data_IF_974709594321
#
_entry.id   IF_974709594321
#
_cell.length_a   1.000
_cell.length_b   1.000
_cell.length_c   1.000
_cell.angle_alpha   90.00
_cell.angle_beta   90.00
_cell.angle_gamma   90.00
#
_symmetry.space_group_name_H-M   'P 1'
#
loop_
_entity.id
_entity.type
_entity.pdbx_description
1 polymer ?
#
# COMPACT_ATOMS: atom_id res chain seq x y z
N UNK A 1 5.47 -10.58 7.91
CA UNK A 1 6.66 -11.21 8.50
C UNK A 1 7.57 -10.30 8.48
N UNK A 2 8.39 -10.23 9.53
CA UNK A 2 8.63 -8.56 9.54
C UNK A 2 10.56 -8.91 9.36
N UNK A 3 10.47 -8.24 8.44
CA UNK A 3 12.19 -8.75 8.09
C UNK A 3 13.15 -8.07 9.12
N UNK A 4 13.03 -7.46 9.60
CA UNK A 4 13.94 -6.78 11.00
C UNK A 4 13.98 -8.03 12.21
N UNK A 5 12.34 -8.77 12.17
CA UNK A 5 12.99 -10.21 13.04
C UNK A 5 13.89 -10.86 12.31
N UNK A 6 13.61 -11.39 11.52
CA UNK A 6 14.70 -12.23 10.79
C UNK A 6 16.10 -11.50 10.78
N UNK A 7 16.40 -10.38 10.17
CA UNK A 7 17.78 -10.02 10.29
C UNK A 7 18.76 -10.24 11.21
N UNK A 8 17.54 -9.40 12.38
CA UNK A 8 18.33 -9.72 13.90
C UNK A 8 18.47 -11.24 14.37
N UNK A 9 17.94 -11.86 14.00
CA UNK A 9 17.52 -13.56 14.09
C UNK A 9 19.15 -14.06 13.19
N UNK A 10 19.12 -13.37 12.45
CA UNK A 10 20.53 -13.99 10.92
C UNK A 10 21.60 -13.68 11.60
N UNK A 11 22.01 -12.88 12.74
CA UNK A 11 23.71 -12.92 12.92
C UNK A 11 23.62 -11.40 12.44
N UNK A 12 23.00 -10.69 11.87
CA UNK A 12 23.47 -9.16 11.69
C UNK A 12 23.32 -8.69 12.87
N UNK A 13 24.42 -7.30 12.93
CA UNK A 13 24.28 -6.52 14.20
C UNK A 13 22.73 -5.58 13.69
N UNK A 14 21.93 -5.07 14.95
CA UNK A 14 21.24 -4.21 15.06
C UNK A 14 21.44 -3.11 14.31
N UNK A 15 22.27 -2.42 14.10
CA UNK A 15 22.51 -0.89 13.28
C UNK A 15 22.50 -1.11 11.83
N UNK A 16 23.27 -2.42 11.21
CA UNK A 16 22.93 -3.19 9.72
C UNK A 16 21.86 -3.26 9.30
N UNK A 17 21.00 -4.34 10.33
CA UNK A 17 19.60 -4.39 10.32
C UNK A 17 18.60 -3.41 9.81
N UNK A 18 18.93 -2.49 10.97
CA UNK A 18 18.08 -0.97 10.91
C UNK A 18 18.59 -0.19 9.24
N UNK A 19 19.83 0.00 9.06
CA UNK A 19 20.20 0.37 8.09
C UNK A 19 19.87 -0.64 6.40
N UNK A 20 19.39 -1.67 6.22
CA UNK A 20 19.57 -2.02 5.54
C UNK A 20 17.84 -1.97 5.37
N UNK A 21 17.08 -2.10 6.25
CA UNK A 21 15.97 -1.64 5.96
C UNK A 21 15.55 -0.39 5.92
N UNK A 22 16.21 0.73 6.36
CA UNK A 22 16.03 2.21 5.49
C UNK A 22 16.34 2.18 4.20
N UNK A 23 17.53 1.45 3.79
CA UNK A 23 17.71 1.81 2.19
C UNK A 23 16.13 1.02 1.67
N UNK A 24 15.86 -0.17 1.92
CA UNK A 24 14.73 -0.56 1.81
C UNK A 24 13.86 0.44 1.26
N UNK A 25 12.97 1.20 2.10
CA UNK A 25 12.16 1.99 2.57
C UNK A 25 12.45 3.05 1.53
N UNK A 26 13.10 3.64 1.54
CA UNK A 26 13.94 4.99 0.34
C UNK A 26 13.70 4.37 -0.98
N UNK A 27 14.40 3.05 -1.24
CA UNK A 27 14.48 2.63 -2.66
C UNK A 27 12.74 2.26 -3.32
N UNK A 28 11.95 1.82 -1.97
CA UNK A 28 10.45 1.36 -2.76
C UNK A 28 9.88 2.84 -2.77
N UNK A 29 10.05 4.08 -1.59
CA UNK A 29 9.83 5.07 -2.21
C UNK A 29 10.15 6.05 -3.48
N UNK A 30 11.06 6.12 -3.99
CA UNK A 30 11.60 6.74 -4.87
C UNK A 30 11.23 5.63 -6.17
N UNK A 31 11.16 4.38 -6.05
CA UNK A 31 11.18 3.44 -7.26
C UNK A 31 9.32 3.80 -7.74
N UNK A 32 8.66 3.80 -6.56
CA UNK A 32 6.88 4.07 -7.08
C UNK A 32 6.89 5.20 -8.27
N UNK A 33 6.99 6.54 -8.11
CA UNK A 33 7.00 7.44 -8.99
C UNK A 33 7.59 7.26 -10.31
N UNK A 34 9.31 6.40 -10.30
CA UNK A 34 9.31 6.28 -11.30
C UNK A 34 8.99 5.00 -12.18
N UNK A 35 8.71 4.04 -11.59
CA UNK A 35 7.76 3.03 -11.80
C UNK A 35 6.64 3.57 -12.78
N UNK A 36 5.49 4.64 -12.18
CA UNK A 36 4.57 5.02 -12.21
C UNK A 36 4.42 5.84 -13.11
N UNK A 37 5.62 6.67 -13.87
CA UNK A 37 5.88 7.43 -15.32
C UNK A 37 6.54 6.50 -16.47
N UNK A 38 7.55 5.43 -15.80
CA UNK A 38 7.55 4.30 -17.27
C UNK A 38 6.42 3.63 -17.69
N UNK A 39 5.71 3.19 -16.89
CA UNK A 39 4.80 2.16 -16.77
C UNK A 39 3.63 3.18 -17.71
N UNK A 40 3.56 4.49 -17.75
CA UNK A 40 2.79 5.01 -18.14
C UNK A 40 3.28 5.12 -19.95
N UNK A 41 4.67 5.47 -19.83
CA UNK A 41 5.54 5.82 -21.59
C UNK A 41 5.59 4.17 -22.01
N UNK A 42 5.77 3.44 -21.66
CA UNK A 42 5.73 1.89 -22.33
C UNK A 42 5.07 1.82 -23.46
N UNK A 43 5.32 2.10 -24.25
CA UNK A 43 5.17 1.51 -26.19
C UNK A 43 5.57 1.46 -26.85
N UNK A 44 6.34 -0.59 -26.74
CA UNK A 44 6.56 -1.06 -27.13
C UNK A 44 5.84 -2.40 -28.31
N UNK A 45 6.37 -3.05 -29.12
CA UNK A 45 5.52 -3.89 -29.48
C UNK A 45 5.09 -5.15 -28.58
N UNK A 46 5.68 -5.43 -27.31
CA UNK A 46 5.50 -6.40 -26.58
C UNK A 46 4.17 -5.62 -25.58
N UNK A 47 4.65 -4.20 -25.04
CA UNK A 47 3.08 -4.06 -24.52
C UNK A 47 1.77 -3.60 -25.44
N UNK A 48 1.99 -3.48 -26.60
CA UNK A 48 0.97 -3.73 -27.42
C UNK A 48 -0.04 -4.82 -27.50
N UNK A 49 0.67 -6.04 -27.63
CA UNK A 49 0.29 -7.39 -27.18
C UNK A 49 0.30 -7.87 -26.07
N UNK A 50 0.60 -7.66 -25.40
CA UNK A 50 0.73 -8.03 -23.72
C UNK A 50 -0.18 -7.80 -22.40
N UNK A 51 -0.11 -6.22 -22.93
CA UNK A 51 -0.77 -5.41 -22.19
C UNK A 51 0.25 -4.66 -21.34
N UNK A 52 0.16 -3.47 -21.20
CA UNK A 52 1.42 -2.06 -20.64
C UNK A 52 1.39 -2.32 -18.78
N UNK A 53 0.49 -2.40 -18.52
CA UNK A 53 0.67 -2.78 -17.31
C UNK A 53 0.62 -4.31 -16.78
N UNK A 54 0.23 -5.03 -17.46
CA UNK A 54 0.92 -6.29 -17.30
C UNK A 54 2.35 -6.94 -17.32
N UNK A 55 2.50 -5.88 -18.33
CA UNK A 55 4.08 -6.22 -18.53
C UNK A 55 5.14 -5.37 -17.87
N UNK A 56 4.52 -4.50 -17.28
CA UNK A 56 5.60 -4.07 -15.47
C UNK A 56 4.82 -4.77 -14.34
N UNK A 57 3.59 -5.44 -14.47
CA UNK A 57 3.79 -6.22 -13.02
C UNK A 57 4.37 -7.41 -13.69
N UNK A 58 4.63 -8.52 -14.49
CA UNK A 58 5.27 -9.52 -15.01
C UNK A 58 6.63 -9.17 -14.89
N UNK A 59 7.36 -7.87 -15.26
CA UNK A 59 8.78 -7.91 -14.72
C UNK A 59 9.01 -7.62 -13.02
N UNK A 60 7.92 -6.79 -12.58
CA UNK A 60 8.30 -6.90 -11.00
C UNK A 60 8.09 -8.22 -10.28
N UNK A 61 7.80 -9.09 -11.03
CA UNK A 61 6.98 -10.59 -10.09
C UNK A 61 8.53 -11.63 -10.53
N UNK A 62 8.67 -11.33 -11.64
CA UNK A 62 10.08 -12.03 -11.95
C UNK A 62 11.15 -11.51 -11.19
N UNK A 63 11.33 -9.82 -10.57
CA UNK A 63 12.27 -9.19 -9.93
C UNK A 63 12.29 -9.72 -8.50
N UNK A 64 10.75 -9.73 -7.87
CA UNK A 64 10.22 -10.53 -6.46
C UNK A 64 10.61 -11.90 -6.48
N UNK A 65 10.59 -12.42 -7.64
CA UNK A 65 10.88 -14.20 -7.38
C UNK A 65 12.71 -14.20 -7.30
N UNK A 66 12.96 -13.46 -8.16
CA UNK A 66 14.76 -13.75 -8.19
C UNK A 66 14.97 -13.28 -6.85
N UNK A 67 15.02 -12.25 -6.22
CA UNK A 67 15.61 -11.34 -5.47
C UNK A 67 14.71 -11.94 -3.39
N UNK A 68 13.79 -11.90 -3.41
CA UNK A 68 13.02 -12.60 -2.29
C UNK A 68 13.34 -13.79 -1.33
N UNK A 69 14.08 -15.21 -2.37
CA UNK A 69 14.62 -16.06 -1.54
C UNK A 69 15.81 -15.96 -0.95
N UNK A 70 16.69 -15.09 -1.49
CA UNK A 70 17.83 -14.52 -1.37
C UNK A 70 18.23 -13.65 0.11
N UNK A 71 16.95 -12.89 0.20
CA UNK A 71 17.09 -11.70 2.02
C UNK A 71 16.76 -12.85 2.50
N UNK A 72 15.83 -14.02 2.59
CA UNK A 72 15.99 -15.17 3.67
C UNK A 72 16.73 -16.16 3.63
N UNK A 73 17.38 -16.38 2.88
CA UNK A 73 18.73 -17.14 2.88
C UNK A 73 20.04 -16.63 3.45
N UNK A 74 20.78 -18.02 3.76
CA UNK A 74 22.26 -17.85 4.72
C UNK A 74 22.67 -17.34 2.94
N UNK A 75 23.59 -16.15 3.57
CA UNK A 75 24.63 -15.36 1.88
C UNK A 75 25.09 -16.76 1.90
N UNK A 76 24.86 -16.70 0.76
CA UNK A 76 26.01 -18.13 -0.35
C UNK A 76 27.14 -17.75 0.01
N UNK A 77 28.23 -18.23 0.31
CA UNK A 77 29.56 -18.59 0.36
C UNK A 77 30.15 -17.15 1.38
N UNK A 78 28.75 -16.01 2.28
CA UNK A 78 29.77 -15.40 3.17
C UNK A 78 30.34 -16.17 4.55
N UNK A 79 30.32 -17.43 4.87
CA UNK A 79 30.61 -18.19 6.52
C UNK A 79 32.05 -17.16 7.04
N UNK A 80 32.85 -16.72 6.03
CA UNK A 80 34.61 -15.96 6.70
C UNK A 80 34.24 -14.60 5.46
N UNK A 81 33.38 -14.30 5.28
CA UNK A 81 33.55 -12.82 4.55
C UNK A 81 33.70 -11.29 5.24
N UNK A 82 33.78 -10.46 5.14
CA UNK A 82 33.84 -9.05 6.14
C UNK A 82 32.12 -8.95 6.60
N UNK A 83 31.98 -8.10 7.37
CA UNK A 83 30.71 -7.34 7.31
C UNK A 83 29.90 -6.59 6.23
N UNK A 84 31.04 -5.86 5.55
CA UNK A 84 30.18 -5.10 4.71
C UNK A 84 30.20 -5.83 3.32
N UNK A 85 30.68 -6.72 3.15
CA UNK A 85 30.49 -7.57 1.88
C UNK A 85 28.98 -8.71 2.21
N UNK A 86 28.65 -8.75 3.51
CA UNK A 86 27.24 -9.09 3.94
C UNK A 86 26.02 -8.29 3.51
N UNK A 87 26.64 -6.84 4.09
CA UNK A 87 25.77 -5.69 3.73
C UNK A 87 25.45 -5.46 1.84
N UNK A 88 26.59 -5.34 1.26
CA UNK A 88 26.41 -4.90 0.40
C UNK A 88 25.40 -6.09 -0.62
N UNK A 89 25.89 -7.08 -0.29
CA UNK A 89 24.61 -8.91 -0.71
C UNK A 89 23.33 -8.70 -0.22
N UNK A 90 23.32 -8.59 0.70
CA UNK A 90 21.28 -8.12 1.16
C UNK A 90 20.55 -6.74 0.51
N UNK A 91 21.67 -5.51 0.54
CA UNK A 91 21.35 -4.41 0.10
C UNK A 91 20.94 -4.49 -1.36
N UNK A 92 21.53 -5.04 -2.21
CA UNK A 92 21.44 -5.57 -3.70
C UNK A 92 20.29 -6.55 -3.87
N UNK A 93 19.65 -7.47 -3.04
CA UNK A 93 18.41 -7.87 -3.06
C UNK A 93 17.83 -7.42 -2.86
N UNK A 94 17.54 -6.38 -1.38
CA UNK A 94 16.29 -5.18 -0.94
C UNK A 94 16.55 -4.63 -1.70
N UNK A 95 17.34 -3.91 -2.87
CA UNK A 95 17.11 -2.39 -3.84
C UNK A 95 16.26 -3.93 -4.97
N UNK A 96 16.74 -4.86 -5.11
CA UNK A 96 16.09 -5.33 -6.48
C UNK A 96 14.61 -5.37 -6.16
N UNK A 97 14.21 -6.15 -4.89
CA UNK A 97 12.90 -6.47 -4.39
C UNK A 97 11.97 -5.50 -4.22
N UNK A 98 12.48 -4.24 -3.82
CA UNK A 98 11.65 -3.17 -3.65
C UNK A 98 11.52 -2.31 -4.92
N UNK A 99 12.28 -2.42 -5.87
CA UNK A 99 11.57 -1.94 -7.60
C UNK A 99 10.67 -3.26 -7.81
N UNK A 100 11.17 -4.57 -7.62
CA UNK A 100 10.13 -5.41 -7.97
C UNK A 100 9.00 -5.22 -7.47
N UNK A 101 8.84 -5.13 -6.46
CA UNK A 101 7.49 -4.60 -5.39
C UNK A 101 6.54 -3.30 -5.84
N UNK A 102 7.52 -2.38 -5.82
CA UNK A 102 7.06 -1.18 -6.60
C UNK A 102 6.09 -1.49 -8.08
N UNK A 103 7.09 -2.00 -9.00
CA UNK A 103 6.51 -2.52 -10.93
C UNK A 103 4.94 -3.27 -9.89
N UNK A 104 5.11 -4.65 -9.23
CA UNK A 104 3.76 -5.06 -9.14
C UNK A 104 2.65 -4.16 -8.78
N UNK A 105 2.79 -3.67 -7.51
CA UNK A 105 1.79 -2.73 -6.60
C UNK A 105 1.86 -1.98 -7.64
N UNK A 106 2.12 -0.93 -8.16
CA UNK A 106 1.63 0.40 -8.91
C UNK A 106 1.25 -0.26 -10.53
N UNK A 107 1.58 -0.90 -11.40
CA UNK A 107 0.75 -1.48 -12.15
C UNK A 107 -0.44 -1.98 -11.86
N UNK A 108 -0.42 -3.24 -10.95
CA UNK A 108 -1.59 -3.65 -10.21
C UNK A 108 -2.94 -2.72 -10.22
N UNK A 109 -2.31 -1.71 -9.36
CA UNK A 109 -3.47 -0.09 -8.84
C UNK A 109 -4.02 0.27 -9.91
N UNK A 110 -2.99 1.08 -11.03
CA UNK A 110 -3.12 1.92 -12.04
C UNK A 110 -4.11 0.84 -13.25
N UNK A 111 -4.28 -0.44 -13.40
CA UNK A 111 -5.25 -1.31 -14.02
C UNK A 111 -6.33 -1.31 -13.64
N UNK A 112 -6.86 -1.04 -12.30
CA UNK A 112 -8.37 -1.18 -11.65
C UNK A 112 -9.25 0.27 -12.46
N UNK A 113 -8.63 1.81 -12.83
CA UNK A 113 -9.63 2.20 -13.44
C UNK A 113 -9.55 2.05 -14.70
N UNK A 114 -8.61 1.22 -15.56
CA UNK A 114 -8.92 1.12 -16.79
C UNK A 114 -9.83 -0.33 -17.23
N UNK A 115 -9.95 -0.99 -16.15
CA UNK A 115 -11.25 -2.31 -16.38
C UNK A 115 -12.41 -1.92 -15.87
N UNK A 116 -13.03 -0.57 -15.39
CA UNK A 116 -14.18 -0.20 -15.08
C UNK A 116 -13.92 0.99 -15.16
N UNK A 117 -15.36 1.74 -16.14
CA UNK A 117 -15.45 2.67 -16.24
C UNK A 117 -16.25 3.77 -14.92
N UNK A 118 -17.53 2.75 -14.22
CA UNK A 118 -18.62 2.83 -13.13
C UNK A 118 -17.36 2.86 -11.95
N UNK A 119 -17.69 3.99 -10.92
CA UNK A 119 -16.71 4.34 -9.68
C UNK A 119 -17.39 3.57 -8.52
N UNK A 120 -18.76 2.49 -8.72
CA UNK A 120 -19.23 1.80 -7.68
C UNK A 120 -18.68 0.11 -8.13
N UNK A 121 -18.16 0.15 -9.34
CA UNK A 121 -17.25 -1.33 -10.04
C UNK A 121 -15.74 -1.07 -9.39
N UNK A 122 -15.35 0.13 -9.46
CA UNK A 122 -13.91 0.45 -9.02
C UNK A 122 -13.99 0.21 -7.60
N UNK A 123 -14.63 0.82 -7.01
CA UNK A 123 -14.71 -0.09 -5.47
C UNK A 123 -14.71 -1.01 -4.76
N UNK A 124 -15.49 -1.71 -5.57
CA UNK A 124 -15.56 -3.25 -5.61
C UNK A 124 -14.43 -3.65 -5.89
N UNK A 125 -13.67 -3.56 -6.96
CA UNK A 125 -12.67 -4.45 -6.90
C UNK A 125 -11.68 -3.78 -6.03
N UNK A 126 -11.26 -2.25 -5.97
CA UNK A 126 -10.50 -2.26 -4.80
C UNK A 126 -10.84 -3.03 -3.11
N UNK A 127 -12.41 -3.13 -3.13
CA UNK A 127 -12.55 -3.62 -1.85
C UNK A 127 -12.11 -5.20 -1.81
N UNK A 128 -12.23 -5.92 -3.12
CA UNK A 128 -11.90 -7.46 -3.10
C UNK A 128 -10.88 -7.40 -2.87
N UNK A 129 -9.48 -6.99 -3.71
CA UNK A 129 -8.71 -6.62 -3.90
C UNK A 129 -7.87 -6.65 -2.38
N UNK A 130 -8.30 -5.38 -1.53
CA UNK A 130 -7.95 -4.93 0.10
C UNK A 130 -8.29 -6.30 0.56
N UNK A 131 -9.62 -7.41 0.38
CA UNK A 131 -10.11 -8.43 1.43
C UNK A 131 -9.13 -9.71 0.83
N UNK A 132 -8.38 -9.66 -0.54
CA UNK A 132 -7.40 -10.79 -0.81
C UNK A 132 -6.08 -10.44 -0.33
N UNK A 133 -5.28 -9.31 0.10
CA UNK A 133 -4.42 -8.49 0.78
C UNK A 133 -4.29 -8.96 2.20
N UNK A 134 -5.96 -9.04 3.21
CA UNK A 134 -5.77 -9.38 4.40
C UNK A 134 -6.07 -10.74 4.48
N UNK A 135 -6.36 -11.66 3.64
CA UNK A 135 -6.41 -13.08 2.96
C UNK A 135 -5.17 -13.79 2.97
N UNK A 136 -4.48 -12.75 2.71
CA UNK A 136 -3.13 -13.30 1.96
C UNK A 136 -2.19 -12.89 3.20
N UNK A 137 -1.93 -12.11 4.04
CA UNK A 137 -1.71 -11.67 5.31
C UNK A 137 -1.94 -13.00 6.56
N UNK A 138 -3.11 -13.17 6.91
CA UNK A 138 -3.69 -14.14 6.89
C UNK A 138 -3.25 -15.30 7.27
N UNK A 139 -2.61 -16.29 5.86
CA UNK A 139 -2.58 -16.97 5.29
C UNK A 139 -0.52 -16.83 5.82
N UNK A 140 -0.26 -16.20 5.65
CA UNK A 140 1.04 -16.05 6.17
C UNK A 140 1.71 -16.60 7.70
N UNK A 141 0.40 -15.83 8.06
CA UNK A 141 0.30 -16.10 9.91
C UNK A 141 -0.01 -17.40 10.56
N UNK A 142 -1.16 -17.88 9.57
CA UNK A 142 -1.01 -19.48 9.74
C UNK A 142 -0.20 -20.44 9.13
N UNK A 143 0.51 -20.21 8.54
CA UNK A 143 1.73 -20.93 7.59
C UNK A 143 2.77 -21.06 8.88
N UNK A 144 3.31 -19.42 9.26
CA UNK A 144 4.26 -19.30 10.04
C UNK A 144 4.00 -20.27 11.45
N UNK A 145 2.65 -20.49 12.05
CA UNK A 145 2.16 -20.67 13.23
C UNK A 145 2.55 -22.24 12.68
N UNK A 146 1.96 -22.65 12.32
CA UNK A 146 2.15 -24.40 11.68
C UNK A 146 3.76 -24.73 12.04
N UNK A 147 4.30 -23.94 11.32
CA UNK A 147 5.78 -24.39 10.83
C UNK A 147 6.42 -23.89 12.53
N UNK A 148 6.16 -23.04 12.89
CA UNK A 148 6.79 -22.87 14.01
C UNK A 148 6.25 -23.96 15.17
N UNK A 149 4.69 -23.75 15.20
CA UNK A 149 4.38 -25.40 16.16
C UNK A 149 5.11 -25.86 15.90
N UNK A 150 4.99 -27.08 14.67
CA UNK A 150 5.33 -28.35 14.78
C UNK A 150 7.04 -28.55 14.75
N UNK A 151 7.86 -27.48 14.23
CA UNK A 151 9.20 -27.55 14.49
C UNK A 151 9.82 -27.50 15.68
N UNK A 152 8.79 -26.86 16.75
CA UNK A 152 9.35 -26.06 17.80
C UNK A 152 9.19 -26.67 19.11
N UNK A 153 10.32 -27.04 20.03
CA UNK A 153 10.54 -27.54 20.86
C UNK A 153 9.10 -26.62 22.15
N UNK A 154 8.25 -26.75 22.07
CA UNK A 154 7.79 -25.72 22.88
C UNK A 154 7.65 -25.94 24.65
N UNK A 155 8.35 -24.75 24.40
CA UNK A 155 8.67 -23.77 26.29
C UNK A 155 9.51 -23.02 26.55
N UNK A 156 10.68 -22.73 26.14
CA UNK A 156 12.11 -22.31 26.62
C UNK A 156 13.01 -21.52 25.69
N UNK A 157 12.43 -21.47 24.71
CA UNK A 157 13.85 -21.06 23.69
C UNK A 157 12.83 -19.81 22.96
N UNK A 158 13.79 -18.16 22.81
CA UNK A 158 13.39 -17.73 22.16
C UNK A 158 14.18 -18.07 20.54
N UNK A 159 13.40 -17.39 19.66
CA UNK A 159 13.73 -17.45 18.32
C UNK A 159 14.48 -16.90 18.05
N UNK A 160 15.55 -17.83 17.57
CA UNK A 160 17.13 -17.25 17.40
C UNK A 160 17.95 -18.11 16.00
N UNK A 161 18.91 -17.73 15.56
CA UNK A 161 19.62 -17.74 14.64
C UNK A 161 19.48 -19.61 13.92
N UNK A 162 19.48 -20.56 14.80
CA UNK A 162 19.31 -21.89 14.66
C UNK A 162 17.85 -22.23 13.73
N UNK A 163 16.81 -21.29 13.81
CA UNK A 163 15.63 -21.27 13.28
C UNK A 163 15.83 -20.66 11.78
N UNK A 164 16.64 -20.14 11.24
CA UNK A 164 16.24 -19.50 9.95
C UNK A 164 16.12 -19.98 8.68
N UNK A 165 16.38 -21.40 9.06
CA UNK A 165 15.92 -22.30 8.16
C UNK A 165 14.13 -22.44 7.85
N UNK A 166 13.46 -22.70 9.15
CA UNK A 166 11.80 -22.37 9.35
C UNK A 166 11.77 -20.82 8.63
N UNK A 167 11.67 -20.06 8.69
CA UNK A 167 11.82 -18.72 7.80
C UNK A 167 11.97 -18.38 6.34
N UNK A 168 12.91 -19.51 5.83
CA UNK A 168 13.32 -19.81 4.47
C UNK A 168 11.89 -20.81 4.09
N UNK A 169 11.51 -21.97 4.40
CA UNK A 169 10.69 -22.23 4.02
C UNK A 169 9.13 -22.16 4.23
N UNK A 170 8.84 -20.92 5.02
CA UNK A 170 7.79 -20.23 4.77
C UNK A 170 7.83 -19.21 3.72
N UNK A 171 8.78 -18.98 3.64
CA UNK A 171 9.42 -17.66 2.00
C UNK A 171 8.93 -18.24 0.98
N UNK A 172 9.61 -19.59 0.81
CA UNK A 172 9.49 -21.08 -0.43
C UNK A 172 8.25 -21.28 -0.24
N UNK A 173 7.33 -21.67 0.14
CA UNK A 173 5.75 -21.56 0.51
C UNK A 173 5.17 -20.30 -0.07
N UNK A 174 5.39 -19.32 0.71
CA UNK A 174 4.55 -17.74 0.08
C UNK A 174 5.10 -17.55 -1.21
N UNK A 175 5.97 -17.66 -1.76
CA UNK A 175 6.46 -17.49 -3.16
C UNK A 175 5.93 -18.54 -4.07
N UNK A 176 6.03 -20.06 -3.51
CA UNK A 176 4.94 -21.31 -4.25
C UNK A 176 3.40 -20.62 -4.49
N UNK A 177 3.14 -20.10 -3.71
CA UNK A 177 1.19 -19.79 -3.90
C UNK A 177 1.40 -18.41 -4.78
N UNK A 178 1.94 -17.29 -4.32
CA UNK A 178 2.27 -16.28 -5.20
C UNK A 178 2.75 -16.53 -6.51
N UNK A 179 3.66 -17.15 -6.92
CA UNK A 179 3.38 -17.47 -8.26
C UNK A 179 3.04 -18.06 -9.34
N UNK A 180 1.67 -19.28 -8.18
CA UNK A 180 0.27 -19.86 -8.83
C UNK A 180 -0.52 -18.18 -9.36
N UNK A 181 -0.72 -17.56 -8.07
CA UNK A 181 -2.08 -16.60 -8.70
C UNK A 181 -1.23 -15.83 -9.24
N UNK A 182 0.13 -14.81 -9.67
CA UNK A 182 0.95 -14.53 -10.66
C UNK A 182 0.40 -14.88 -11.58
N UNK A 183 0.65 -16.33 -12.40
CA UNK A 183 0.09 -16.88 -13.10
C UNK A 183 -1.06 -17.13 -13.89
N UNK A 184 -1.87 -17.46 -12.96
CA UNK A 184 -3.39 -17.01 -13.02
C UNK A 184 -3.70 -15.70 -13.46
N UNK A 185 -3.06 -14.61 -12.93
CA UNK A 185 -3.63 -13.44 -13.13
C UNK A 185 -3.48 -12.87 -14.56
N UNK A 186 -2.12 -13.17 -15.05
CA UNK A 186 -1.63 -13.10 -16.35
C UNK A 186 -2.23 -13.79 -17.47
N UNK A 187 -3.32 -14.83 -16.88
CA UNK A 187 -3.83 -16.50 -17.65
C UNK A 187 -4.83 -15.51 -18.02
N UNK A 188 -5.35 -15.42 -17.05
CA UNK A 188 -7.15 -15.01 -16.87
C UNK A 188 -7.29 -13.45 -17.15
N UNK A 189 -6.90 -12.25 -16.23
CA UNK A 189 -6.90 -11.03 -16.76
C UNK A 189 -6.23 -10.51 -18.19
N UNK A 190 -7.62 -10.07 -19.20
CA UNK A 190 -7.53 -9.45 -20.35
C UNK A 190 -6.86 -8.34 -20.37
N UNK A 191 -6.35 -7.36 -20.82
CA UNK A 191 -5.89 -5.69 -20.49
C UNK A 191 -6.33 -5.57 -22.17
N UNK A 192 -7.50 -4.88 -22.45
CA UNK A 192 -8.52 -4.77 -23.20
C UNK A 192 -7.91 -3.20 -23.43
N UNK A 193 -6.94 -3.31 -24.79
CA UNK A 193 -6.38 -2.28 -25.65
C UNK A 193 -7.24 -1.06 -26.49
N UNK A 194 -8.62 -1.13 -25.97
CA UNK A 194 -9.71 -1.16 -27.17
C UNK A 194 -9.70 0.76 -27.57
N UNK A 195 -9.06 1.39 -27.09
CA UNK A 195 -9.14 2.88 -28.19
C UNK A 195 -7.84 3.72 -27.97
N UNK A 196 -6.66 3.56 -27.45
CA UNK A 196 -5.35 3.86 -27.53
C UNK A 196 -5.09 4.53 -28.75
N UNK A 197 -4.63 3.64 -29.41
CA UNK A 197 -4.15 4.13 -31.34
C UNK A 197 -4.76 4.78 -31.89
N UNK A 198 -5.98 5.13 -31.43
CA UNK A 198 -6.91 6.03 -32.19
C UNK A 198 -7.19 7.43 -31.54
N UNK A 199 -6.89 7.58 -30.27
CA UNK A 199 -6.63 9.11 -29.77
C UNK A 199 -5.13 9.44 -29.66
N UNK A 200 -4.26 8.45 -30.20
CA UNK A 200 -2.79 9.17 -30.24
C UNK A 200 -2.53 9.41 -31.48
N UNK A 201 -3.26 9.02 -32.56
CA UNK A 201 -3.07 9.69 -33.84
C UNK A 201 -4.30 11.16 -33.93
N UNK A 202 -4.53 11.64 -33.13
CA UNK A 202 -5.50 12.70 -32.75
C UNK A 202 -4.97 13.87 -31.77
N UNK A 203 -3.80 13.23 -30.76
CA UNK A 203 -3.71 14.23 -29.75
C UNK A 203 -2.17 14.33 -30.03
N UNK A 204 -1.03 15.53 -30.36
CA UNK A 204 0.11 15.96 -30.47
C UNK A 204 0.54 16.23 -29.52
N UNK A 205 0.06 16.07 -28.38
CA UNK A 205 0.57 16.60 -26.47
C UNK A 205 0.01 15.85 -25.85
N UNK A 206 0.71 14.86 -25.85
CA UNK A 206 0.71 13.65 -24.71
C UNK A 206 1.75 13.96 -23.18
N UNK A 207 2.67 14.57 -23.50
CA UNK A 207 3.48 15.37 -22.89
C UNK A 207 3.49 15.84 -21.63
N UNK A 208 2.00 16.51 -21.87
CA UNK A 208 1.37 17.76 -20.59
C UNK A 208 0.67 16.98 -19.78
N UNK A 209 0.10 16.05 -19.85
CA UNK A 209 -1.00 15.48 -18.64
C UNK A 209 -0.14 15.47 -17.29
N UNK A 210 1.22 14.67 -17.06
CA UNK A 210 1.74 14.41 -15.90
C UNK A 210 1.60 15.92 -15.21
N UNK A 211 2.08 17.07 -15.59
CA UNK A 211 2.67 18.18 -15.92
C UNK A 211 0.97 18.58 -14.99
N UNK A 212 -0.29 18.67 -15.98
CA UNK A 212 -1.33 19.37 -15.42
C UNK A 212 -1.83 18.50 -14.20
N UNK A 213 -1.47 17.26 -14.21
CA UNK A 213 -1.88 16.49 -12.82
C UNK A 213 -1.21 17.59 -11.28
N UNK A 214 0.05 17.78 -11.72
CA UNK A 214 0.89 18.09 -10.75
C UNK A 214 0.52 19.80 -10.65
N UNK A 215 -0.15 20.00 -11.49
CA UNK A 215 -0.86 21.53 -10.84
C UNK A 215 -2.01 21.54 -10.28
N UNK A 216 -2.85 20.71 -10.28
CA UNK A 216 -4.57 20.65 -9.48
C UNK A 216 -3.87 20.82 -7.97
N UNK A 217 -4.59 21.58 -7.48
CA UNK A 217 -4.23 21.52 -6.22
C UNK A 217 -5.30 20.03 -5.36
N UNK A 218 -6.21 19.71 -6.14
CA UNK A 218 -7.03 18.70 -5.35
C UNK A 218 -5.73 17.37 -5.64
N UNK A 219 -5.16 16.99 -6.39
CA UNK A 219 -4.11 15.82 -6.11
C UNK A 219 -3.32 15.81 -5.05
N UNK A 220 -3.00 17.33 -4.64
CA UNK A 220 -2.02 17.15 -3.19
C UNK A 220 -3.05 16.77 -2.46
N UNK A 221 -4.43 17.54 -2.19
CA UNK A 221 -5.36 16.70 -1.24
C UNK A 221 -5.99 15.07 -1.26
N UNK A 222 -5.78 14.95 -2.31
CA UNK A 222 -6.24 13.29 -2.38
C UNK A 222 -5.36 12.71 -1.46
N UNK A 223 -3.87 13.04 -2.35
CA UNK A 223 -2.69 12.31 -1.75
C UNK A 223 -2.59 12.73 -0.16
N UNK A 224 -2.88 13.80 0.03
CA UNK A 224 -3.13 13.86 1.70
C UNK A 224 -4.24 12.41 2.54
N UNK A 225 -5.22 12.41 1.81
CA UNK A 225 -5.96 11.76 2.47
C UNK A 225 -5.34 10.24 1.78
N UNK A 226 -4.72 9.94 1.34
CA UNK A 226 -4.00 8.27 0.63
C UNK A 226 -2.93 7.89 1.95
N UNK A 227 -2.58 9.44 1.78
CA UNK A 227 -1.21 9.10 2.64
C UNK A 227 -1.51 8.99 4.55
N UNK A 228 -2.40 10.12 4.51
CA UNK A 228 -2.79 9.61 6.56
C UNK A 228 -3.70 8.48 6.55
N UNK A 229 -4.78 7.66 5.50
CA UNK A 229 -5.02 6.92 5.66
C UNK A 229 -4.29 5.58 5.81
N UNK A 230 -2.93 5.34 4.83
CA UNK A 230 -2.18 4.70 4.96
C UNK A 230 -0.85 4.80 5.70
N UNK A 231 -0.78 6.11 6.32
CA UNK A 231 -0.03 6.42 7.45
C UNK A 231 -0.57 5.57 8.88
N UNK A 232 -2.42 5.56 8.94
CA UNK A 232 -3.31 4.85 10.07
C UNK A 232 -2.80 3.56 10.11
N UNK A 233 -3.01 3.11 9.03
CA UNK A 233 -2.83 1.58 9.09
C UNK A 233 -1.39 0.74 9.23
N UNK A 234 -0.81 1.50 8.13
CA UNK A 234 0.74 0.81 8.72
C UNK A 234 1.68 1.43 10.01
N UNK A 235 1.09 2.44 10.86
CA UNK A 235 1.44 2.53 11.82
C UNK A 235 0.83 1.49 12.80
N UNK A 236 -0.55 1.56 13.18
CA UNK A 236 -0.86 0.83 14.12
C UNK A 236 -0.60 -0.99 13.41
N UNK A 237 -0.62 -2.02 12.38
CA UNK A 237 0.23 -2.97 12.26
C UNK A 237 1.75 -2.95 12.81
N UNK A 238 2.58 -1.61 13.38
CA UNK A 238 3.72 -1.70 13.60
C UNK A 238 3.63 -1.87 15.11
N UNK A 239 2.86 -0.47 15.59
CA UNK A 239 2.84 -0.19 17.20
C UNK A 239 2.11 -0.93 17.75
N UNK A 240 1.04 -1.83 17.49
CA UNK A 240 0.22 -2.87 18.35
C UNK A 240 1.12 -4.07 18.57
N UNK A 241 1.53 -4.50 18.26
CA UNK A 241 2.69 -5.51 18.83
C UNK A 241 3.53 -5.49 19.59
N UNK A 242 4.17 -3.73 19.52
CA UNK A 242 4.76 -3.04 20.86
C UNK A 242 4.22 -2.34 22.06
N UNK A 243 2.86 -2.03 21.68
CA UNK A 243 2.23 -1.59 22.81
C UNK A 243 1.62 -3.29 24.00
N UNK A 244 1.35 -3.84 23.20
CA UNK A 244 0.56 -5.18 23.87
C UNK A 244 1.87 -5.58 24.64
N UNK A 245 3.17 -5.96 24.27
CA UNK A 245 3.76 -6.17 25.35
C UNK A 245 5.08 -5.42 25.91
N UNK A 246 5.22 -3.93 25.47
CA UNK A 246 5.88 -3.16 26.27
C UNK A 246 4.94 -2.13 27.25
N UNK A 247 3.73 -1.84 27.18
CA UNK A 247 3.16 -1.05 27.78
C UNK A 247 2.12 -2.00 28.84
N UNK A 248 1.37 -2.61 27.82
CA UNK A 248 0.54 -3.77 28.94
C UNK A 248 0.91 -4.94 29.07
N UNK A 249 2.12 -5.33 28.71
CA UNK A 249 2.75 -6.30 29.71
C UNK A 249 1.82 -8.06 29.47
N UNK A 250 1.25 -8.17 28.30
CA UNK A 250 0.54 -9.00 28.05
C UNK A 250 1.32 -10.12 27.62
N UNK A 251 0.70 -11.51 27.90
CA UNK A 251 1.71 -12.41 27.25
C UNK A 251 2.07 -12.97 25.84
N UNK A 252 3.01 -13.74 25.38
CA UNK A 252 3.25 -13.79 24.09
C UNK A 252 2.35 -14.48 23.15
N UNK A 253 1.32 -15.56 23.57
CA UNK A 253 -0.17 -15.08 22.82
C UNK A 253 -0.94 -13.85 22.09
N UNK A 254 -0.91 -12.89 23.41
CA UNK A 254 -1.75 -11.71 23.00
C UNK A 254 -1.41 -10.93 21.99
N UNK A 255 -0.01 -11.28 21.17
CA UNK A 255 1.26 -10.60 20.74
C UNK A 255 0.67 -11.14 18.81
N UNK A 256 0.07 -12.79 19.01
CA UNK A 256 -0.25 -13.37 17.60
C UNK A 256 -1.94 -12.97 17.30
N UNK A 257 -2.69 -13.14 18.45
CA UNK A 257 -3.74 -12.99 18.51
C UNK A 257 -4.68 -11.91 18.13
N UNK A 258 -3.81 -10.29 18.93
CA UNK A 258 -4.74 -9.29 18.35
C UNK A 258 -4.21 -8.65 16.93
N UNK A 259 -3.34 -8.63 16.70
CA UNK A 259 -2.82 -8.44 15.04
C UNK A 259 -4.36 -9.45 14.29
N UNK A 260 -4.15 -10.23 14.28
CA UNK A 260 -5.39 -11.51 13.83
C UNK A 260 -6.67 -10.68 13.84
N UNK A 261 -7.29 -10.35 15.61
CA UNK A 261 -8.46 -9.79 14.98
C UNK A 261 -8.77 -8.80 14.53
N UNK A 262 -7.85 -7.98 14.78
CA UNK A 262 -7.37 -6.61 13.25
C UNK A 262 -7.67 -7.13 12.77
N UNK A 263 -6.82 -7.85 11.63
CA UNK A 263 -7.17 -8.48 10.26
C UNK A 263 -8.34 -8.89 10.41
N UNK A 264 -9.44 -9.65 10.94
CA UNK A 264 -10.55 -10.01 10.81
C UNK A 264 -11.62 -8.82 10.27
N UNK A 265 -11.28 -7.62 11.99
CA UNK A 265 -12.08 -6.45 11.18
C UNK A 265 -12.25 -5.95 10.06
N UNK A 266 -10.67 -5.80 9.35
CA UNK A 266 -10.31 -5.42 7.91
C UNK A 266 -11.04 -6.28 6.57
N UNK A 267 -11.14 -7.32 6.99
CA UNK A 267 -11.81 -8.17 6.33
C UNK A 267 -13.91 -8.31 6.36
N UNK A 268 -13.72 -7.86 7.54
CA UNK A 268 -15.65 -7.71 7.59
C UNK A 268 -15.54 -6.45 7.39
N UNK A 269 -14.99 -5.31 6.94
CA UNK A 269 -14.78 -4.04 6.58
C UNK A 269 -15.15 -4.19 5.00
N UNK A 270 -14.28 -4.95 4.60
CA UNK A 270 -13.93 -5.44 2.94
C UNK A 270 -15.31 -5.90 2.63
N UNK A 271 -16.01 -7.23 3.18
CA UNK A 271 -17.66 -7.45 3.02
C UNK A 271 -18.84 -6.44 2.92
N UNK A 272 -18.46 -5.83 3.90
CA UNK A 272 -19.71 -4.61 4.08
C UNK A 272 -19.33 -3.90 2.80
N UNK A 273 -18.18 -3.33 2.56
CA UNK A 273 -18.08 -2.18 1.41
C UNK A 273 -18.80 -2.74 0.05
N UNK A 274 -18.53 -4.52 -0.16
CA UNK A 274 -18.90 -5.10 -1.44
C UNK A 274 -20.70 -4.89 -1.34
N UNK A 275 -20.93 -4.91 -0.22
CA UNK A 275 -22.90 -4.79 -0.24
C UNK A 275 -22.98 -3.68 -0.01
N UNK A 276 -22.16 -2.60 0.10
CA UNK A 276 -22.57 -1.22 0.06
C UNK A 276 -23.86 -0.95 -0.82
N UNK A 277 -24.91 -0.07 -0.73
CA UNK A 277 -26.10 0.45 -1.63
C UNK A 277 -25.34 1.74 -2.43
N UNK A 278 -25.36 1.45 -3.81
CA UNK A 278 -25.06 3.05 -4.75
C UNK A 278 -25.23 4.35 -4.20
N UNK A 279 -25.71 4.42 -3.05
CA UNK A 279 -26.07 5.95 -2.70
C UNK A 279 -25.23 6.36 -1.73
N UNK A 280 -24.34 5.11 -1.19
CA UNK A 280 -23.35 5.47 0.11
C UNK A 280 -22.34 6.72 -0.65
N UNK A 281 -22.62 7.70 -0.29
CA UNK A 281 -21.20 8.92 -0.56
C UNK A 281 -19.52 8.27 -0.20
N UNK A 282 -18.67 8.52 -1.11
CA UNK A 282 -17.82 8.03 -0.48
C UNK A 282 -17.06 9.25 0.70
N UNK A 283 -17.21 10.33 0.88
CA UNK A 283 -17.47 11.15 2.10
C UNK A 283 -18.39 9.83 3.29
N UNK A 284 -19.17 9.68 3.39
CA UNK A 284 -19.61 9.03 4.20
C UNK A 284 -19.15 7.95 4.80
N UNK A 285 -18.53 6.93 3.84
CA UNK A 285 -17.88 5.41 3.60
C UNK A 285 -16.63 6.17 4.45
N UNK A 286 -15.90 6.99 4.60
CA UNK A 286 -14.40 7.78 5.47
C UNK A 286 -14.53 8.04 6.17
N UNK A 287 -16.16 8.85 6.61
CA UNK A 287 -16.24 9.60 7.61
C UNK A 287 -16.59 8.28 8.32
N UNK A 288 -17.45 6.89 8.60
CA UNK A 288 -17.97 6.28 8.92
C UNK A 288 -16.77 5.35 9.84
N UNK A 289 -15.76 5.17 8.71
CA UNK A 289 -14.55 4.38 8.80
C UNK A 289 -13.49 5.10 9.86
N UNK A 290 -13.20 6.64 9.66
CA UNK A 290 -12.19 7.60 10.74
C UNK A 290 -13.15 6.94 12.18
N UNK A 291 -14.99 7.32 12.26
CA UNK A 291 -15.07 7.07 13.51
C UNK A 291 -15.11 5.94 14.16
N UNK A 292 -14.68 4.97 13.71
CA UNK A 292 -14.82 3.76 14.18
C UNK A 292 -12.95 3.62 14.06
N UNK A 293 -11.82 4.08 13.60
CA UNK A 293 -10.31 4.15 14.04
C UNK A 293 -10.45 4.83 15.06
N UNK A 294 -11.38 5.88 14.99
CA UNK A 294 -10.98 6.72 16.18
C UNK A 294 -11.87 6.22 17.58
N UNK A 295 -12.55 5.79 17.67
CA UNK A 295 -13.08 5.42 18.42
C UNK A 295 -12.29 4.23 19.63
N UNK A 296 -11.52 3.97 18.25
CA UNK A 296 -10.34 2.78 18.77
C UNK A 296 -8.82 3.00 19.38
N UNK A 297 -8.70 4.11 18.50
CA UNK A 297 -7.50 4.78 19.43
C UNK A 297 -7.87 5.15 20.77
N UNK A 298 -8.86 5.92 20.69
CA UNK A 298 -9.48 6.81 22.00
C UNK A 298 -9.50 5.77 23.00
N UNK A 299 -9.72 4.68 22.62
CA UNK A 299 -9.94 3.74 23.54
C UNK A 299 -9.08 2.78 24.25
N UNK A 300 -8.26 2.89 23.15
CA UNK A 300 -6.81 2.23 23.83
C UNK A 300 -5.77 3.23 24.21
N UNK A 301 -6.14 4.78 24.29
CA UNK A 301 -5.47 6.18 25.56
C UNK A 301 -5.82 5.28 26.71
N UNK A 302 -7.18 5.12 27.13
CA UNK A 302 -7.90 5.23 28.84
C UNK A 302 -7.93 4.27 29.07
N UNK A 303 -7.97 2.84 28.14
CA UNK A 303 -7.79 1.59 28.10
C UNK A 303 -6.25 1.07 29.49
N UNK A 304 -6.65 1.07 30.35
CA UNK A 304 -5.71 0.69 31.45
C UNK A 304 -5.79 -0.87 32.37
N UNK A 305 -7.41 -1.01 32.28
CA UNK A 305 -7.93 -2.12 33.70
C UNK A 305 -7.50 -3.08 33.17
N UNK A 306 -7.49 -4.57 33.76
CA UNK A 306 -7.30 -5.93 33.93
C UNK A 306 -8.50 -6.22 32.70
N UNK A 307 -9.82 -5.80 33.12
CA UNK A 307 -11.10 -6.37 32.36
C UNK A 307 -10.55 -5.28 30.62
N UNK A 308 -9.82 -4.33 30.62
CA UNK A 308 -10.03 -3.94 29.10
C UNK A 308 -8.14 -5.17 28.78
N UNK A 309 -7.30 -5.42 29.50
CA UNK A 309 -6.11 -5.72 28.70
C UNK A 309 -6.96 -7.58 28.50
N UNK A 310 -7.84 -8.24 29.20
CA UNK A 310 -8.60 -9.82 28.30
C UNK A 310 -9.16 -9.63 27.27
N UNK A 311 -10.72 -8.84 27.72
CA UNK A 311 -11.72 -8.79 27.02
C UNK A 311 -11.73 -7.60 26.00
N UNK A 312 -11.64 -6.11 26.18
CA UNK A 312 -11.80 -5.03 25.30
C UNK A 312 -10.84 -5.09 24.14
N UNK A 313 -9.45 -5.23 24.21
CA UNK A 313 -8.30 -5.35 23.47
C UNK A 313 -8.64 -5.75 22.24
N UNK A 314 -9.28 -6.90 22.39
CA UNK A 314 -9.98 -7.67 20.91
C UNK A 314 -10.76 -7.00 20.09
N UNK A 315 -11.45 -6.05 21.44
CA UNK A 315 -13.08 -5.51 20.57
C UNK A 315 -12.28 -4.10 19.59
N UNK A 316 -11.15 -3.70 20.56
CA UNK A 316 -10.68 -2.70 19.83
C UNK A 316 -9.81 -2.70 18.64
N UNK A 317 -9.07 -3.85 18.88
CA UNK A 317 -8.53 -4.33 17.34
C UNK A 317 -9.25 -4.38 16.02
N UNK A 318 -10.47 -4.60 16.36
CA UNK A 318 -11.48 -5.11 15.33
C UNK A 318 -11.85 -4.01 14.48
N UNK A 319 -12.14 -2.83 15.59
CA UNK A 319 -12.78 -1.66 15.20
C UNK A 319 -11.29 -0.54 14.72
N UNK A 320 -10.16 -0.90 15.46
CA UNK A 320 -9.30 -0.39 14.28
C UNK A 320 -8.93 -1.09 12.68
N UNK A 321 -9.09 -2.57 12.97
CA UNK A 321 -9.00 -2.65 11.80
C UNK A 321 -10.17 -2.36 10.81
N UNK A 322 -11.26 -2.65 11.34
CA UNK A 322 -12.60 -2.22 9.90
C UNK A 322 -12.29 -1.03 9.43
N UNK A 323 -12.12 0.37 10.63
CA UNK A 323 -11.94 1.33 10.80
C UNK A 323 -10.73 1.53 9.48
N UNK A 324 -9.74 1.23 9.57
CA UNK A 324 -8.68 1.21 8.78
C UNK A 324 -8.78 1.09 7.70
N UNK A 325 -9.40 -0.08 7.12
CA UNK A 325 -9.89 -1.18 6.29
C UNK A 325 -11.03 0.06 5.19
N UNK A 326 -12.08 0.18 5.62
CA UNK A 326 -12.83 1.20 5.27
C UNK A 326 -12.56 3.17 4.74
N UNK A 327 -11.33 3.05 5.55
CA UNK A 327 -11.13 4.22 4.94
C UNK A 327 -9.80 4.02 3.97
N UNK A 328 -8.84 3.17 4.07
CA UNK A 328 -8.24 2.51 2.76
C UNK A 328 -8.61 2.64 1.42
N UNK A 329 -9.90 1.62 1.15
CA UNK A 329 -10.71 1.21 0.01
C UNK A 329 -11.48 2.62 -0.24
N UNK A 330 -12.00 4.11 0.60
CA UNK A 330 -12.23 4.94 0.52
C UNK A 330 -11.16 5.55 -0.36
N UNK A 331 -10.39 5.98 0.26
CA UNK A 331 -9.24 6.94 -0.19
C UNK A 331 -8.27 6.08 -1.58
N UNK A 332 -8.54 4.92 -1.83
CA UNK A 332 -7.96 4.19 -3.21
C UNK A 332 -8.93 4.55 -4.38
N UNK A 333 -10.36 4.45 -4.06
CA UNK A 333 -11.37 4.98 -4.31
C UNK A 333 -11.35 6.51 -5.13
N UNK A 334 -10.82 7.27 -4.44
CA UNK A 334 -10.90 8.55 -4.52
C UNK A 334 -9.35 8.71 -5.25
N UNK A 335 -8.43 8.09 -5.19
CA UNK A 335 -7.31 8.08 -6.45
C UNK A 335 -7.94 7.70 -7.31
N UNK A 336 -8.90 6.70 -7.53
CA UNK A 336 -9.18 5.79 -8.83
C UNK A 336 -10.18 7.28 -9.42
N UNK A 337 -11.27 7.82 -8.66
CA UNK A 337 -12.05 8.99 -8.70
C UNK A 337 -10.96 9.80 -9.55
N UNK A 338 -9.95 10.40 -8.95
CA UNK A 338 -9.05 11.70 -9.81
C UNK A 338 -8.40 11.33 -11.01
N UNK A 339 -8.18 9.99 -11.06
CA UNK A 339 -7.19 9.40 -12.86
C UNK A 339 -8.50 9.54 -13.23
N UNK A 340 -9.78 9.44 -13.50
CA UNK A 340 -11.00 9.49 -14.28
C UNK A 340 -10.87 8.70 -15.61
N UNK A 341 -11.45 9.36 -16.25
CA UNK A 341 -11.43 8.77 -17.49
C UNK A 341 -10.58 8.79 -18.55
N UNK A 342 -9.31 10.08 -18.13
CA UNK A 342 -7.83 9.34 -19.29
C UNK A 342 -7.65 9.27 -18.08
N UNK A 343 -6.74 7.82 -18.49
CA UNK A 343 -6.22 6.90 -17.85
C UNK A 343 -4.44 6.79 -18.41
N UNK A 344 -3.93 8.20 -18.90
CA UNK A 344 -3.14 8.04 -19.40
C UNK A 344 -1.59 8.05 -18.13
N UNK A 345 -2.05 8.51 -17.48
CA UNK A 345 -0.96 9.07 -16.20
C UNK A 345 -1.35 8.80 -15.08
N UNK A 346 -2.29 7.47 -14.72
CA UNK A 346 -2.86 6.72 -13.89
C UNK A 346 -1.84 5.89 -13.16
N UNK A 347 -0.53 5.58 -14.01
CA UNK A 347 0.66 4.63 -13.12
C UNK A 347 1.09 5.80 -12.08
N UNK A 348 1.74 6.87 -12.83
CA UNK A 348 2.53 8.01 -12.20
C UNK A 348 1.24 8.63 -11.34
N UNK A 349 0.38 8.46 -11.01
CA UNK A 349 -0.31 9.76 -10.34
C UNK A 349 -0.45 8.27 -8.93
N UNK A 350 -0.73 7.09 -8.78
CA UNK A 350 -0.58 6.05 -8.06
C UNK A 350 0.81 6.08 -7.56
N UNK A 351 2.02 6.43 -8.36
CA UNK A 351 3.32 6.32 -7.63
C UNK A 351 3.55 7.35 -6.94
N UNK A 352 2.80 9.20 -7.16
CA UNK A 352 3.00 9.86 -6.51
C UNK A 352 2.46 9.58 -5.18
N UNK A 353 1.14 9.11 -5.25
CA UNK A 353 0.53 8.84 -3.70
C UNK A 353 1.05 7.71 -2.92
N UNK A 354 1.84 6.85 -3.56
CA UNK A 354 2.94 5.86 -2.99
C UNK A 354 4.13 6.46 -2.37
N UNK A 355 4.40 7.75 -3.19
CA UNK A 355 5.73 8.12 -2.75
C UNK A 355 5.42 8.79 -1.41
N UNK A 356 4.23 9.32 -1.13
CA UNK A 356 3.82 10.46 0.02
C UNK A 356 3.61 9.39 1.27
N UNK A 357 3.04 7.91 1.00
CA UNK A 357 2.92 7.30 2.16
C UNK A 357 3.93 6.50 2.48
N UNK A 358 4.91 6.28 1.89
CA UNK A 358 5.92 5.77 2.16
C UNK A 358 7.05 6.49 2.75
N UNK A 359 7.23 7.99 2.23
CA UNK A 359 8.21 9.00 3.11
C UNK A 359 7.38 9.57 4.50
N UNK A 360 6.22 9.54 4.53
CA UNK A 360 5.60 9.70 5.59
C UNK A 360 5.69 8.51 6.61
N UNK A 361 5.49 7.19 6.37
CA UNK A 361 5.64 6.42 7.14
C UNK A 361 6.56 6.31 7.74
N UNK A 362 7.91 5.97 6.84
CA UNK A 362 8.89 6.28 7.08
C UNK A 362 9.77 6.81 7.95
N UNK A 363 9.07 8.55 8.14
CA UNK A 363 9.63 9.59 8.77
C UNK A 363 9.27 9.35 10.37
N UNK A 364 7.67 8.91 10.26
CA UNK A 364 7.11 8.43 11.66
C UNK A 364 7.53 7.37 12.36
N UNK A 365 7.62 6.60 11.59
CA UNK A 365 8.50 5.21 12.71
C UNK A 365 10.24 5.60 12.59
N UNK A 366 10.85 6.41 12.12
CA UNK A 366 11.96 6.87 12.34
C UNK A 366 11.61 7.88 13.86
N UNK A 367 10.91 9.10 13.88
CA UNK A 367 10.41 9.60 14.77
C UNK A 367 10.30 8.89 16.06
N UNK A 368 9.08 7.85 15.91
CA UNK A 368 8.46 7.12 17.26
C UNK A 368 9.84 6.22 17.90
N UNK A 369 10.67 5.78 16.80
CA UNK A 369 11.93 4.77 17.13
C UNK A 369 12.80 5.56 17.81
N UNK A 370 12.85 6.62 17.12
CA UNK A 370 14.28 7.79 18.15
C UNK A 370 14.03 8.23 19.18
N UNK A 371 12.69 8.65 19.61
CA UNK A 371 12.30 8.50 21.06
C UNK A 371 11.89 7.40 21.93
N UNK A 372 11.96 5.95 21.56
CA UNK A 372 11.61 4.67 22.16
C UNK A 372 12.30 4.76 23.40
N UNK A 373 14.10 4.94 23.41
CA UNK A 373 14.70 4.37 24.07
C UNK A 373 15.25 5.55 25.12
N UNK A 374 14.73 4.67 26.35
CA UNK A 374 14.47 4.94 27.79
C UNK A 374 13.52 6.07 27.88
N UNK A 375 12.26 5.44 27.17
CA UNK A 375 10.67 5.90 27.34
C UNK A 375 10.24 5.38 28.49
N UNK A 376 9.13 5.58 28.97
CA UNK A 376 8.20 5.09 29.62
C UNK A 376 7.28 4.43 29.05
N UNK A 377 6.86 3.07 29.91
CA UNK A 377 5.83 2.47 29.06
C UNK A 377 5.07 2.71 28.80
N UNK A 378 4.07 3.76 29.42
CA UNK A 378 3.31 4.42 28.27
C UNK A 378 3.21 5.17 26.95
N UNK A 379 5.21 5.14 26.53
CA UNK A 379 5.17 5.85 25.10
C UNK A 379 4.26 5.53 24.10
N UNK A 380 4.36 4.08 23.74
CA UNK A 380 3.87 3.18 22.80
C UNK A 380 2.57 3.34 22.50
N UNK A 381 1.78 3.45 24.11
CA UNK A 381 0.41 3.96 23.93
C UNK A 381 -0.40 5.01 23.13
N UNK A 382 0.90 5.88 23.78
CA UNK A 382 0.80 7.45 23.52
C UNK A 382 0.88 7.89 21.96
N UNK A 383 2.30 7.21 21.65
CA UNK A 383 2.76 7.22 19.94
C UNK A 383 1.53 7.04 18.87
N UNK A 384 1.33 5.80 19.91
CA UNK A 384 -0.19 5.28 18.67
C UNK A 384 -1.34 5.84 18.44
N UNK A 385 -1.88 6.62 19.62
CA UNK A 385 -3.08 7.03 19.86
C UNK A 385 -3.06 8.40 19.43
N UNK A 386 -1.89 9.15 19.49
CA UNK A 386 -1.61 10.35 19.30
C UNK A 386 -1.40 10.76 17.60
N UNK A 387 -0.10 9.28 16.95
CA UNK A 387 0.06 9.34 16.18
C UNK A 387 -0.83 9.10 14.53
N UNK A 388 -1.80 8.06 14.91
CA UNK A 388 -2.51 7.61 14.10
C UNK A 388 -4.40 8.73 14.52
N UNK A 389 -4.25 8.90 15.35
CA UNK A 389 -5.74 9.78 15.84
C UNK A 389 -5.39 10.97 15.13
N UNK A 390 -4.31 11.69 15.22
CA UNK A 390 -3.89 13.15 14.41
C UNK A 390 -4.08 12.29 12.89
N UNK A 391 -3.71 11.77 12.32
CA UNK A 391 -3.81 11.27 10.71
C UNK A 391 -5.06 10.92 10.40
N UNK A 392 -5.65 10.30 11.61
CA UNK A 392 -6.88 10.03 11.04
C UNK A 392 -8.14 10.87 10.96
N UNK A 393 -7.60 12.16 12.02
CA UNK A 393 -8.25 13.56 11.64
C UNK A 393 -8.37 14.45 10.52
N UNK A 394 -6.93 14.31 10.15
CA UNK A 394 -6.10 15.11 9.12
C UNK A 394 -6.88 14.27 7.49
N UNK A 395 -6.72 12.63 7.63
CA UNK A 395 -7.72 12.03 6.48
C UNK A 395 -8.83 12.54 6.19
N UNK A 396 -9.87 12.62 7.68
CA UNK A 396 -11.03 13.03 7.43
C UNK A 396 -11.38 14.70 7.00
N UNK A 397 -10.69 15.65 7.31
CA UNK A 397 -10.43 17.02 7.48
C UNK A 397 -10.07 17.05 5.73
N UNK A 398 -9.56 16.60 5.20
CA UNK A 398 -9.10 16.78 3.76
C UNK A 398 -10.27 16.10 2.77
N UNK A 399 -10.66 14.83 3.42
CA UNK A 399 -11.98 14.21 2.75
C UNK A 399 -13.21 15.33 2.79
N UNK A 400 -13.77 15.56 4.01
CA UNK A 400 -14.73 16.95 3.88
C UNK A 400 -14.54 17.85 3.02
N UNK A 401 -13.65 18.65 3.18
CA UNK A 401 -13.45 19.34 2.28
C UNK A 401 -12.69 19.32 0.90
N UNK A 402 -12.98 17.94 0.34
CA UNK A 402 -12.57 17.41 -0.69
C UNK A 402 -14.11 18.04 -1.73
N UNK A 403 -13.80 19.15 -2.86
CA UNK A 403 -14.92 19.13 -3.59
C UNK A 403 -15.54 18.51 -4.52
N UNK A 404 -16.65 18.29 -4.85
CA UNK A 404 -17.05 17.16 -5.72
C UNK A 404 -16.71 17.19 -6.53
N UNK A 405 -15.74 15.67 -6.85
CA UNK A 405 -15.44 15.72 -8.04
C UNK A 405 -16.23 15.22 -9.19
N UNK A 406 -17.19 16.49 -9.78
CA UNK A 406 -18.26 16.04 -10.98
C UNK A 406 -16.79 15.64 -12.10
N UNK A 407 -17.30 14.91 -12.56
CA UNK A 407 -16.89 14.44 -13.98
C UNK A 407 -17.27 15.04 -15.01
N UNK A 408 -17.91 16.09 -15.14
CA UNK A 408 -18.79 16.99 -15.78
C UNK A 408 -17.22 18.30 -16.05
N UNK A 409 -16.97 18.70 -14.62
CA UNK A 409 -16.41 20.15 -14.91
C UNK A 409 -14.93 19.88 -15.60
N UNK A 410 -14.40 18.75 -16.23
CA UNK A 410 -13.49 18.56 -17.25
C UNK A 410 -14.10 18.57 -18.36
N UNK A 411 -15.19 18.35 -18.94
CA UNK A 411 -15.61 18.46 -20.07
C UNK A 411 -16.03 20.08 -21.02
N UNK A 412 -16.04 20.99 -19.61
CA UNK A 412 -16.77 22.07 -19.51
C UNK A 412 -15.53 23.33 -20.24
N UNK A 413 -13.93 22.72 -19.30
CA UNK A 413 -13.02 23.82 -19.97
C UNK A 413 -12.42 23.16 -21.37
N UNK A 414 -12.60 22.08 -22.11
CA UNK A 414 -11.63 21.56 -22.91
C UNK A 414 -13.15 22.58 -24.49
N UNK A 415 -14.43 22.63 -23.79
CA UNK A 415 -15.15 23.11 -25.04
C UNK A 415 -14.84 24.82 -24.93
N UNK A 416 -14.61 25.72 -23.79
CA UNK A 416 -14.42 26.92 -23.68
C UNK A 416 -12.79 27.05 -24.54
N UNK A 417 -11.77 26.44 -25.00
CA UNK A 417 -10.66 26.69 -25.45
C UNK A 417 -10.80 26.19 -27.02
N UNK A 418 -12.15 25.78 -27.41
CA UNK A 418 -12.37 25.07 -28.88
C UNK A 418 -13.07 26.71 -29.77
N UNK A 419 -13.85 27.39 -28.68
CA UNK A 419 -14.75 28.38 -29.64
C UNK A 419 -13.87 29.66 -29.77
N UNK A 420 -12.96 29.77 -29.45
CA UNK A 420 -12.28 30.96 -29.85
C UNK A 420 -11.89 31.36 -31.07
N UNK A 421 -11.49 30.28 -31.78
CA UNK A 421 -10.44 30.49 -33.07
C UNK A 421 -11.18 30.49 -34.33
N UNK A 422 -12.96 30.65 -34.31
CA UNK A 422 -13.45 30.80 -35.78
C UNK A 422 -14.02 31.95 -35.40
N UNK A 423 -13.99 32.59 -35.45
CA UNK A 423 -14.30 34.30 -36.44
C UNK A 423 -13.21 35.13 -36.92
N UNK A 424 -13.05 35.42 -38.00
CA UNK A 424 -12.52 36.79 -38.27
C UNK A 424 -11.91 36.36 -39.95
N UNK A 425 -12.55 37.24 -40.33
CA UNK A 425 -12.01 36.97 -42.24
C UNK A 425 -12.25 35.90 -43.19
N UNK A 426 -14.23 36.42 -43.68
CA UNK A 426 -13.68 35.79 -45.22
C UNK A 426 -13.76 37.14 -46.46
N UNK A 427 -12.88 37.04 -47.12
CA UNK A 427 -12.19 37.64 -48.31
C UNK A 427 -13.57 37.51 -49.24
N UNK A 428 -14.22 38.36 -49.88
CA UNK A 428 -15.37 38.36 -50.95
C UNK A 428 -14.07 38.37 -52.25
N UNK A 429 -14.00 36.98 -53.20
CA UNK A 429 -13.49 37.43 -54.67
C UNK A 429 -14.76 37.11 -55.49
N UNK A 430 -15.09 38.57 -55.91
CA UNK A 430 -16.22 38.65 -57.76
C UNK A 430 -16.25 37.59 -58.25
N UNK A 431 -18.08 38.31 -58.25
CA UNK A 431 -18.36 38.20 -60.31
C UNK A 431 -19.46 38.78 -60.92
N UNK A 432 -19.25 39.26 -62.00
CA UNK A 432 -19.65 40.21 -62.87
C UNK A 432 -20.01 41.94 -62.65
#
# INVERSE_FOLDING_TARGET
MNLLIYLQVSHCSLDTSGTLMLIGQVVDALATPFVGYHSDHTDNVLSARYGRRKLWHLFGTLCVLASFPFIFSECLGCSLSHKWAQLYYFAAFIVIFQIGWAAVQISHLSLIPELSQDDHVRTHLTAVRYGFTVLSNLFVYIVTWIILHVTGECDKQQVGPADAWKFRNIVFIVIAVGSIASVLFHAIVRERQTHRHQELLLSPNESGAHGDFLRRPVMYQVAGVYMSTRLVVNMSQILIPLYLHRTLGLAARALAVVPLALYLGSLAAAGMQRLAPKSCTRKFNYFMGSLCALAGFVWIYFGSNDTYKIYFIYVVAVLIGFGGAVMLVTSLALTADLVGAKTEASAFIYGVMSFSDKLSCGLAIALVQKYADGAEDTYYRNAMAWTCGAATLLGLTLTLLLPKISSDTLALNDNTSINDTEDTSTAPIDNI
#
